data_IF_770003516972
#
_entry.id   IF_770003516972
#
_cell.length_a   1.000
_cell.length_b   1.000
_cell.length_c   1.000
_cell.angle_alpha   90.00
_cell.angle_beta   90.00
_cell.angle_gamma   90.00
#
_symmetry.space_group_name_H-M   'P 1'
#
loop_
_entity.id
_entity.type
_entity.pdbx_description
1 polymer ?
#
# COMPACT_ATOMS: atom_id res chain seq x y z
N UNK A 1 -1.48 2.17 27.96
CA UNK A 1 -1.34 2.97 26.81
C UNK A 1 -2.08 1.78 25.65
N UNK A 2 -2.77 2.14 25.38
CA UNK A 2 -3.61 1.38 24.26
C UNK A 2 -2.89 0.96 23.01
N UNK A 3 -2.27 0.13 22.92
CA UNK A 3 -1.89 -0.42 21.56
C UNK A 3 -2.96 0.52 20.17
N UNK A 4 -2.82 0.88 19.61
CA UNK A 4 -3.33 1.36 18.32
C UNK A 4 -3.20 -0.41 17.28
N UNK A 5 -4.21 -0.91 17.31
CA UNK A 5 -4.73 -2.25 16.68
C UNK A 5 -4.29 -1.49 14.73
N UNK A 6 -3.68 -2.67 14.23
CA UNK A 6 -3.92 -1.80 12.76
C UNK A 6 -4.38 -3.88 11.90
N UNK A 7 -5.31 -3.21 10.47
CA UNK A 7 -5.93 -4.04 9.86
C UNK A 7 -4.57 -4.64 8.88
N UNK A 8 -4.43 -6.06 8.20
CA UNK A 8 -3.86 -6.19 7.32
C UNK A 8 -4.11 -5.86 6.02
N UNK A 9 -3.44 -5.08 5.52
CA UNK A 9 -3.81 -4.62 3.79
C UNK A 9 -4.00 -5.92 3.15
N UNK A 10 -3.86 -6.72 3.44
CA UNK A 10 -3.56 -8.13 2.13
C UNK A 10 -4.96 -9.41 2.89
N UNK A 11 -4.99 -9.68 4.20
CA UNK A 11 -5.97 -10.65 4.48
C UNK A 11 -7.33 -10.18 5.04
N UNK A 12 -7.16 -8.51 4.92
CA UNK A 12 -8.11 -7.99 6.11
C UNK A 12 -8.38 -8.48 7.52
N UNK A 13 -7.55 -8.99 7.83
CA UNK A 13 -7.67 -9.53 9.24
C UNK A 13 -7.23 -8.11 10.26
N UNK A 14 -7.29 -8.33 11.53
CA UNK A 14 -6.38 -7.68 12.40
C UNK A 14 -5.15 -7.81 12.99
N UNK A 15 -4.58 -6.86 12.69
CA UNK A 15 -3.05 -7.44 13.62
C UNK A 15 -2.95 -7.17 15.08
N UNK A 16 -2.75 -8.46 15.93
CA UNK A 16 -3.30 -8.63 17.17
C UNK A 16 -1.61 -8.23 18.33
N UNK A 17 -0.71 -9.28 17.37
CA UNK A 17 0.81 -8.55 17.82
C UNK A 17 0.98 -7.53 17.02
N UNK A 18 1.81 -6.51 17.74
CA UNK A 18 1.95 -5.80 17.84
C UNK A 18 3.62 -5.67 16.88
N UNK A 19 4.23 -6.65 16.96
CA UNK A 19 5.80 -7.18 16.75
C UNK A 19 5.34 -7.44 15.17
N UNK A 20 4.52 -8.03 14.49
CA UNK A 20 3.85 -8.77 13.00
C UNK A 20 3.32 -7.46 12.12
N UNK A 21 2.78 -6.34 12.67
CA UNK A 21 2.68 -5.12 11.76
C UNK A 21 3.66 -4.35 10.92
N UNK A 22 4.00 -4.52 9.80
CA UNK A 22 4.85 -3.83 9.18
C UNK A 22 4.02 -2.51 7.94
N UNK A 23 4.80 -1.65 8.40
CA UNK A 23 4.02 -0.62 7.42
C UNK A 23 4.60 -0.98 5.86
N UNK A 24 3.86 -0.77 5.11
CA UNK A 24 3.95 -1.18 3.29
C UNK A 24 3.93 0.08 2.79
N UNK A 25 3.65 1.74 3.16
CA UNK A 25 2.95 2.35 2.72
C UNK A 25 1.98 3.83 2.64
N UNK A 26 1.71 4.73 2.64
CA UNK A 26 0.92 5.53 2.53
C UNK A 26 0.20 5.60 1.31
N UNK A 27 -1.52 5.63 2.19
CA UNK A 27 -2.41 5.58 0.90
C UNK A 27 -2.70 7.48 0.30
N UNK A 28 -2.42 6.88 -0.84
CA UNK A 28 -2.47 8.20 -1.84
C UNK A 28 -3.83 8.73 -2.35
N UNK A 29 -3.74 9.86 -1.84
CA UNK A 29 -4.60 10.88 -1.30
C UNK A 29 -5.75 11.28 -0.63
N UNK A 30 -4.97 10.83 1.02
CA UNK A 30 -5.86 10.97 2.70
C UNK A 30 -4.70 11.58 3.00
N UNK A 31 -4.88 12.82 3.64
CA UNK A 31 -3.77 13.37 4.46
C UNK A 31 -4.55 13.39 6.07
N UNK A 32 -3.83 12.87 7.30
CA UNK A 32 -3.98 12.60 8.17
C UNK A 32 -4.47 11.42 8.71
N UNK A 33 -4.96 10.97 10.01
CA UNK A 33 -4.65 9.93 10.70
C UNK A 33 -5.63 8.52 9.75
N UNK A 34 -4.75 7.51 9.78
CA UNK A 34 -5.00 6.41 8.96
C UNK A 34 -4.78 6.40 7.32
N UNK A 35 -4.03 6.98 7.03
CA UNK A 35 -3.11 7.06 5.72
C UNK A 35 -1.95 5.52 5.67
N UNK A 36 -1.82 5.42 6.80
CA UNK A 36 -0.69 4.00 6.95
C UNK A 36 -1.38 2.89 6.85
N UNK A 37 -0.54 2.29 5.46
CA UNK A 37 -1.05 0.75 5.40
C UNK A 37 -0.28 -0.46 5.54
N UNK A 38 -0.27 -0.70 7.01
CA UNK A 38 -0.12 -1.81 7.23
C UNK A 38 -0.21 -3.74 6.97
N UNK A 39 0.34 -4.05 6.86
CA UNK A 39 0.37 -6.07 6.75
C UNK A 39 0.91 -6.69 7.92
N UNK A 40 0.61 -7.91 8.00
CA UNK A 40 1.23 -8.76 8.58
C UNK A 40 2.64 -8.66 7.94
N UNK A 41 3.57 -9.41 8.97
CA UNK A 41 5.37 -9.54 8.01
C UNK A 41 5.12 -10.51 6.98
N UNK A 42 4.33 -11.59 7.09
CA UNK A 42 4.47 -12.74 5.72
C UNK A 42 3.67 -12.15 4.47
N UNK A 43 2.51 -11.29 4.50
CA UNK A 43 1.77 -10.25 3.73
C UNK A 43 2.17 -9.08 3.04
N UNK A 44 3.65 -8.66 3.49
CA UNK A 44 3.67 -7.18 3.11
C UNK A 44 4.30 -7.09 1.84
N UNK A 45 4.85 -8.71 1.66
CA UNK A 45 5.18 -8.62 -0.23
C UNK A 45 4.23 -8.67 -1.21
N UNK A 46 2.94 -9.40 -0.54
CA UNK A 46 1.55 -9.44 -1.17
C UNK A 46 0.70 -8.30 -1.93
N UNK A 47 0.89 -7.26 -0.81
CA UNK A 47 -0.16 -6.03 -0.82
C UNK A 47 0.34 -5.50 -2.31
N UNK A 48 -0.21 -5.19 -3.12
CA UNK A 48 -0.43 -4.93 -4.24
C UNK A 48 -0.11 -3.36 -4.19
N UNK A 49 0.56 -2.60 -5.78
CA UNK A 49 0.44 -1.43 -5.60
C UNK A 49 -0.88 -1.00 -5.89
N UNK A 50 -0.80 0.63 -5.48
CA UNK A 50 -2.37 1.14 -5.84
C UNK A 50 -2.75 1.14 -7.38
N UNK A 51 -3.60 0.35 -7.58
CA UNK A 51 -3.97 0.19 -9.40
C UNK A 51 -4.14 1.67 -10.54
N UNK A 52 -4.29 2.49 -9.88
CA UNK A 52 -4.38 4.38 -10.34
C UNK A 52 -2.87 4.49 -10.73
N UNK A 53 -1.56 4.64 -9.64
CA UNK A 53 -0.55 4.77 -10.19
C UNK A 53 0.07 4.50 -11.12
N UNK A 54 -0.25 2.49 -11.22
CA UNK A 54 0.26 1.58 -12.39
C UNK A 54 -0.29 2.03 -13.35
N UNK A 55 -1.76 2.15 -13.40
CA UNK A 55 -2.52 3.08 -14.67
C UNK A 55 -1.72 4.23 -15.39
N UNK A 56 -1.35 4.91 -14.28
CA UNK A 56 -0.70 6.33 -14.96
C UNK A 56 0.73 6.09 -15.10
N UNK A 57 1.54 5.45 -14.28
CA UNK A 57 2.90 4.67 -14.79
C UNK A 57 2.97 4.10 -16.55
N UNK A 58 1.80 3.68 -16.57
CA UNK A 58 1.25 2.91 -17.97
C UNK A 58 1.37 3.91 -19.15
N UNK A 59 0.63 5.10 -18.50
CA UNK A 59 0.28 5.94 -19.78
C UNK A 59 1.12 6.43 -19.97
N UNK A 60 2.06 6.93 -19.32
CA UNK A 60 4.09 7.40 -19.24
C UNK A 60 4.70 6.85 -19.91
N UNK A 61 4.27 5.30 -20.22
CA UNK A 61 5.31 4.75 -20.59
C UNK A 61 4.91 4.83 -22.22
N UNK A 62 3.51 4.26 -22.44
CA UNK A 62 2.94 4.78 -23.95
C UNK A 62 3.28 5.51 -24.38
N UNK A 63 3.18 6.85 -23.42
CA UNK A 63 3.66 7.96 -24.07
C UNK A 63 4.63 8.26 -24.56
N UNK A 64 6.10 7.87 -23.88
CA UNK A 64 7.47 7.78 -24.32
C UNK A 64 7.52 6.80 -25.61
N UNK A 65 7.14 5.76 -25.56
CA UNK A 65 7.42 5.06 -26.59
C UNK A 65 6.64 5.73 -27.77
N UNK A 66 5.41 6.55 -28.08
CA UNK A 66 4.98 6.78 -28.76
C UNK A 66 5.76 8.22 -29.59
N UNK A 67 6.48 8.87 -28.67
CA UNK A 67 7.87 9.85 -28.79
C UNK A 67 9.40 9.38 -29.47
N UNK A 68 9.18 7.97 -29.36
CA UNK A 68 10.51 7.60 -29.64
C UNK A 68 10.57 6.73 -31.20
N UNK A 69 9.12 6.91 -31.78
CA UNK A 69 9.13 6.17 -33.26
C UNK A 69 8.66 7.45 -34.04
#
# INVERSE_FOLDING_TARGET
MTATLHICRHCDSLITDPDDGVLVTHEHGNNGPGWDIYAHREHAHLVQPDPQLMHLLLRIRLAKAARST
#
